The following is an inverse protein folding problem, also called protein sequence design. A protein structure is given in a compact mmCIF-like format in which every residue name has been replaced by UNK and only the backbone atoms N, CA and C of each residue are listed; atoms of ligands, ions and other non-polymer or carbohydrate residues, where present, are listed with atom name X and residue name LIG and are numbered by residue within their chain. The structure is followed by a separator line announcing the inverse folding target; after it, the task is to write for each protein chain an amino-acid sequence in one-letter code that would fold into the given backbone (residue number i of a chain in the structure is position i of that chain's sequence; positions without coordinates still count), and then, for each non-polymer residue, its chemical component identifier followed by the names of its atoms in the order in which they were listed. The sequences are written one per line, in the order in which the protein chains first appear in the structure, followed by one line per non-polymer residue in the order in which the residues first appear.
data_IF_437632636286
#
_entry.id   IF_437632636286
#
_cell.length_a   1.000
_cell.length_b   1.000
_cell.length_c   1.000
_cell.angle_alpha   90.00
_cell.angle_beta   90.00
_cell.angle_gamma   90.00
#
_symmetry.space_group_name_H-M   'P 1'
#
loop_
_entity.id
_entity.type
_entity.pdbx_description
1 polymer ?
#
# COMPACT_ATOMS: atom_id res chain seq x y z
N UNK A 1 12.63 14.80 10.90
CA UNK A 1 13.70 15.30 12.28
C UNK A 1 14.68 14.19 11.37
N UNK A 2 15.92 14.44 11.33
CA UNK A 2 17.70 13.46 10.90
C UNK A 2 18.45 13.24 12.20
N UNK A 3 18.24 11.40 11.94
CA UNK A 3 19.38 11.04 12.79
C UNK A 3 20.37 10.30 12.34
N UNK A 4 21.64 10.14 13.43
CA UNK A 4 23.13 9.51 12.49
C UNK A 4 23.05 8.24 12.86
N UNK A 5 21.60 7.72 13.19
CA UNK A 5 21.80 6.42 13.18
C UNK A 5 21.27 5.60 12.15
N UNK A 6 21.36 4.02 11.76
CA UNK A 6 20.76 3.25 11.00
C UNK A 6 19.05 3.51 11.46
N UNK A 7 17.99 3.24 10.35
CA UNK A 7 16.81 3.24 10.99
C UNK A 7 17.04 1.61 11.15
N UNK A 8 15.95 1.33 12.53
CA UNK A 8 15.58 0.14 13.02
C UNK A 8 15.57 -1.18 11.88
N UNK A 9 15.86 -2.61 11.97
CA UNK A 9 16.51 -3.04 10.68
C UNK A 9 15.26 -3.86 10.68
N UNK A 10 14.46 -4.43 11.66
CA UNK A 10 12.85 -5.00 11.69
C UNK A 10 12.30 -3.88 10.48
N UNK A 11 11.93 -2.68 10.61
CA UNK A 11 11.39 -1.87 9.79
C UNK A 11 11.70 -1.73 8.41
N UNK A 12 12.97 -1.48 8.22
CA UNK A 12 13.91 -1.43 6.69
C UNK A 12 13.44 -3.55 6.40
N UNK A 13 13.76 -4.57 7.27
CA UNK A 13 13.13 -5.73 6.52
C UNK A 13 11.59 -5.67 6.38
N UNK A 14 10.66 -5.24 7.46
CA UNK A 14 9.26 -5.28 6.87
C UNK A 14 9.08 -4.26 5.85
N UNK A 15 9.79 -3.35 5.29
CA UNK A 15 9.78 -2.54 3.98
C UNK A 15 10.25 -2.76 2.99
N UNK A 16 11.22 -3.45 3.25
CA UNK A 16 12.01 -3.38 1.89
C UNK A 16 12.14 -4.64 1.18
N UNK A 17 12.19 -5.86 1.84
CA UNK A 17 12.00 -7.03 1.02
C UNK A 17 10.43 -7.34 0.75
N UNK A 18 9.32 -6.71 0.83
CA UNK A 18 8.54 -7.29 -0.11
C UNK A 18 8.45 -6.18 -1.43
N UNK A 19 9.30 -5.20 -1.04
CA UNK A 19 9.19 -4.07 -2.36
C UNK A 19 9.64 -4.54 -3.39
N UNK A 20 8.77 -3.91 -4.59
CA UNK A 20 9.03 -4.41 -5.61
C UNK A 20 10.26 -3.60 -6.85
N UNK A 21 11.90 -3.36 -6.09
CA UNK A 21 12.66 -2.74 -6.82
C UNK A 21 13.80 -3.82 -7.01
N UNK A 22 15.09 -3.59 -7.83
CA UNK A 22 16.23 -4.04 -7.69
C UNK A 22 17.00 -3.98 -6.40
N UNK A 23 17.45 -5.60 -6.34
CA UNK A 23 18.57 -6.11 -5.53
C UNK A 23 19.46 -5.11 -4.84
N UNK A 24 19.89 -4.73 -5.96
CA UNK A 24 21.24 -3.26 -5.19
C UNK A 24 20.60 -2.37 -4.35
N UNK A 25 19.77 -1.73 -4.72
CA UNK A 25 18.71 -0.62 -3.98
C UNK A 25 18.78 -1.03 -2.67
N UNK A 26 17.70 -2.25 -2.29
CA UNK A 26 17.40 -2.88 -1.49
C UNK A 26 19.00 -3.24 -0.16
N UNK A 27 19.66 -3.68 -0.81
CA UNK A 27 21.12 -3.78 -0.17
C UNK A 27 21.95 -2.13 0.59
N UNK A 28 21.80 -0.87 -0.63
CA UNK A 28 21.72 0.44 -0.45
C UNK A 28 21.16 0.63 1.01
N UNK A 29 19.73 0.95 1.05
CA UNK A 29 19.40 1.08 1.70
C UNK A 29 19.73 0.02 3.44
N UNK A 30 19.72 -0.73 3.39
CA UNK A 30 20.02 -2.13 4.54
C UNK A 30 21.74 -1.56 5.09
N UNK A 31 22.45 -0.70 3.96
CA UNK A 31 23.92 0.01 4.55
C UNK A 31 23.23 1.17 4.78
N UNK A 32 22.79 1.85 4.99
CA UNK A 32 22.26 3.30 5.63
C UNK A 32 22.81 3.32 7.00
N UNK A 33 23.56 4.40 7.18
CA UNK A 33 24.10 4.69 8.63
C UNK A 33 23.34 6.38 9.11
N UNK A 34 22.47 6.75 8.42
CA UNK A 34 21.50 7.95 8.71
C UNK A 34 20.02 7.99 8.53
N UNK A 35 19.06 8.02 8.93
CA UNK A 35 17.87 8.07 8.59
C UNK A 35 16.97 9.53 8.73
N UNK A 36 15.76 10.17 8.66
CA UNK A 36 15.12 11.30 8.07
C UNK A 36 13.63 10.54 9.05
N UNK A 37 13.01 10.78 9.78
CA UNK A 37 11.36 11.03 10.15
C UNK A 37 10.48 11.85 9.58
N UNK A 38 10.28 11.53 8.65
CA UNK A 38 8.89 12.77 8.19
C UNK A 38 7.84 12.59 8.87
N UNK A 39 7.19 13.77 9.40
CA UNK A 39 5.97 13.43 9.98
C UNK A 39 5.87 15.16 9.00
N UNK A 40 3.62 15.26 8.74
CA UNK A 40 3.26 15.93 8.84
C UNK A 40 2.98 17.16 9.79
N UNK A 41 2.65 18.39 9.65
CA UNK A 41 2.76 19.07 10.89
C UNK A 41 2.10 20.60 10.64
N UNK A 42 1.45 20.53 9.32
CA UNK A 42 0.68 21.42 9.13
C UNK A 42 -0.91 21.86 9.67
N UNK A 43 -1.85 22.42 8.62
CA UNK A 43 -3.35 22.40 9.08
C UNK A 43 -4.18 21.35 7.97
N UNK A 44 -3.31 20.53 7.32
CA UNK A 44 -4.16 20.22 6.34
C UNK A 44 -5.15 18.86 6.95
N UNK A 45 -6.40 18.75 6.72
CA UNK A 45 -7.32 16.98 7.57
C UNK A 45 -6.55 16.29 6.68
N UNK A 46 -6.64 16.11 5.22
CA UNK A 46 -6.69 15.71 4.29
C UNK A 46 -5.45 14.51 4.25
N UNK A 47 -5.64 12.92 4.80
CA UNK A 47 -4.44 12.23 5.10
C UNK A 47 -3.53 12.29 3.42
N UNK A 48 -4.46 12.16 2.68
CA UNK A 48 -3.83 12.51 1.01
C UNK A 48 -3.40 13.26 1.00
N UNK A 49 -3.14 14.84 1.17
CA UNK A 49 -2.96 16.21 1.12
C UNK A 49 -1.03 16.12 2.04
N UNK A 50 -1.24 15.36 3.25
CA UNK A 50 -0.24 15.52 4.07
C UNK A 50 0.43 14.44 3.39
N UNK A 51 0.20 13.20 2.90
CA UNK A 51 0.62 12.03 2.53
C UNK A 51 1.86 12.47 1.04
N UNK A 52 0.92 13.37 0.41
CA UNK A 52 1.79 14.19 -0.82
C UNK A 52 2.82 15.56 -0.45
N UNK A 53 2.40 15.82 0.47
CA UNK A 53 3.01 16.98 1.11
C UNK A 53 4.35 16.39 1.49
N UNK A 54 4.88 15.16 2.32
CA UNK A 54 5.56 14.09 2.68
C UNK A 54 6.35 13.74 1.69
N UNK A 55 6.09 13.09 0.79
CA UNK A 55 6.36 12.70 -0.62
C UNK A 55 7.34 13.62 -1.38
N UNK A 56 6.74 14.82 -1.47
CA UNK A 56 7.54 16.03 -2.53
C UNK A 56 8.70 16.29 -1.34
N UNK A 57 8.95 16.46 -0.06
CA UNK A 57 10.21 16.41 0.49
C UNK A 57 10.96 15.37 0.56
N UNK A 58 10.45 14.39 0.27
CA UNK A 58 11.32 13.10 0.40
C UNK A 58 12.07 13.21 -1.08
N UNK A 59 11.14 13.81 -2.09
CA UNK A 59 11.80 13.60 -3.49
C UNK A 59 13.18 14.95 -3.25
N UNK A 60 13.06 15.93 -2.77
CA UNK A 60 14.00 17.26 -2.77
C UNK A 60 14.89 16.39 -1.92
N UNK A 61 14.62 15.54 -0.62
CA UNK A 61 16.08 14.73 -0.05
C UNK A 61 16.78 13.67 -0.58
N UNK A 62 16.23 12.80 -2.04
CA UNK A 62 16.67 12.54 -2.71
C UNK A 62 17.86 12.86 -3.65
N UNK A 63 17.58 14.31 -3.79
CA UNK A 63 19.05 15.22 -4.22
C UNK A 63 19.72 15.30 -3.05
N UNK A 64 19.63 14.95 -2.28
CA UNK A 64 21.23 14.82 -1.19
C UNK A 64 21.05 14.15 -0.96
N UNK A 65 21.04 12.57 -1.50
CA UNK A 65 21.28 11.15 -0.90
C UNK A 65 20.72 10.42 -0.20
N UNK A 66 19.19 10.46 -0.41
CA UNK A 66 18.42 9.73 0.48
C UNK A 66 17.81 8.82 -0.42
N UNK A 67 17.88 7.39 0.15
CA UNK A 67 17.92 6.00 -1.23
C UNK A 67 16.56 5.56 -1.28
N UNK A 68 15.97 5.51 -0.30
CA UNK A 68 14.74 5.11 0.18
C UNK A 68 13.70 6.14 0.66
N UNK A 69 12.70 5.88 0.55
CA UNK A 69 11.37 6.25 1.21
C UNK A 69 10.75 5.26 1.82
N UNK A 70 9.92 4.99 3.37
CA UNK A 70 9.85 4.04 3.77
C UNK A 70 8.49 4.28 4.29
N UNK A 71 7.49 3.55 4.26
CA UNK A 71 5.93 3.58 5.15
C UNK A 71 5.63 2.53 5.78
N UNK A 72 6.26 2.45 6.87
CA UNK A 72 6.39 1.60 7.79
C UNK A 72 4.90 1.06 8.29
N UNK A 73 3.77 2.05 8.35
CA UNK A 73 2.50 1.68 8.53
C UNK A 73 1.49 0.80 7.09
N UNK A 74 2.14 0.95 5.98
CA UNK A 74 2.19 0.43 4.24
C UNK A 74 3.10 -1.06 4.50
N UNK A 75 3.32 -1.47 4.96
CA UNK A 75 4.52 -2.14 4.57
C UNK A 75 5.66 -2.39 3.56
N UNK A 76 5.98 -0.80 3.16
CA UNK A 76 6.10 -0.48 1.80
C UNK A 76 7.09 0.55 1.58
N UNK A 77 8.11 0.17 0.74
CA UNK A 77 9.18 1.36 0.55
C UNK A 77 9.28 1.52 -1.04
N UNK A 78 9.60 2.49 -1.18
CA UNK A 78 9.79 3.04 -2.63
C UNK A 78 11.59 3.84 -2.88
N UNK A 79 12.34 3.42 -3.93
CA UNK A 79 13.38 4.05 -3.99
C UNK A 79 12.71 5.77 -4.29
N UNK A 80 14.18 6.42 -3.35
CA UNK A 80 13.22 8.15 -3.43
C UNK A 80 13.41 9.10 -4.52
N UNK A 81 14.05 8.70 -5.35
CA UNK A 81 14.77 8.73 -6.76
C UNK A 81 13.19 8.75 -7.74
N UNK A 82 11.90 8.15 -7.44
CA UNK A 82 10.46 8.03 -7.63
C UNK A 82 9.95 9.54 -7.77
N UNK A 83 10.21 9.97 -6.51
CA UNK A 83 9.59 11.49 -6.10
C UNK A 83 10.29 12.44 -6.26
N UNK A 84 11.45 12.42 -7.36
CA UNK A 84 11.90 13.52 -8.19
C UNK A 84 11.05 14.09 -9.11
N UNK A 85 10.84 15.73 -8.53
CA UNK A 85 10.25 16.44 -9.58
C UNK A 85 10.39 16.00 -11.38
N UNK A 86 11.68 15.54 -11.43
CA UNK A 86 12.43 15.47 -12.98
C UNK A 86 10.80 14.35 -13.41
N UNK A 87 11.63 12.87 -12.54
CA UNK A 87 10.74 11.70 -12.94
C UNK A 87 9.03 11.61 -12.81
N UNK A 88 8.60 12.52 -11.87
CA UNK A 88 6.93 12.80 -11.74
C UNK A 88 6.47 14.42 -12.70
N UNK A 89 8.14 14.68 -13.57
CA UNK A 89 7.28 16.08 -14.60
C UNK A 89 6.51 16.90 -14.34
N UNK A 90 6.21 17.95 -15.26
CA UNK A 90 5.78 19.62 -15.27
C UNK A 90 4.37 19.22 -13.90
N UNK A 91 3.79 18.44 -13.63
CA UNK A 91 2.23 18.00 -12.92
C UNK A 91 2.70 17.35 -11.86
N UNK A 92 3.81 16.93 -11.17
CA UNK A 92 4.59 16.44 -10.43
C UNK A 92 3.38 15.96 -8.65
N UNK A 93 2.70 17.37 -8.92
CA UNK A 93 1.62 17.08 -7.40
C UNK A 93 0.04 16.32 -8.19
N UNK A 94 0.20 17.24 -9.47
CA UNK A 94 -1.87 16.19 -9.85
C UNK A 94 -0.99 14.44 -9.84
N UNK A 95 -0.23 14.75 -10.17
CA UNK A 95 0.48 12.80 -10.25
C UNK A 95 0.43 12.31 -8.69
N UNK A 96 1.05 12.63 -8.15
CA UNK A 96 1.25 12.21 -6.84
C UNK A 96 -0.73 12.39 -5.82
N UNK A 97 -1.52 13.28 -6.15
CA UNK A 97 -2.67 13.29 -5.82
C UNK A 97 -3.23 12.18 -6.51
N UNK A 98 -3.83 12.53 -7.96
CA UNK A 98 -4.51 11.48 -8.74
C UNK A 98 -3.90 10.23 -9.49
N UNK A 99 -2.54 10.20 -9.85
CA UNK A 99 -2.19 9.45 -10.73
C UNK A 99 -1.27 8.59 -10.05
N UNK A 100 -0.65 8.65 -8.70
CA UNK A 100 -0.15 7.57 -8.11
C UNK A 100 -0.91 6.74 -7.45
N UNK A 101 -0.69 5.14 -7.59
CA UNK A 101 -1.42 4.75 -7.52
C UNK A 101 -1.27 4.23 -5.49
N UNK A 102 -2.39 4.17 -5.21
CA UNK A 102 -2.08 4.77 -3.29
C UNK A 102 -1.65 3.27 -2.63
N UNK A 103 -1.57 2.07 -3.64
CA UNK A 103 -0.96 0.99 -3.26
C UNK A 103 0.78 1.02 -3.48
N UNK A 104 1.28 1.91 -4.18
CA UNK A 104 2.73 1.96 -4.25
C UNK A 104 3.26 2.33 -3.12
N UNK A 105 2.84 2.64 -2.02
CA UNK A 105 3.72 3.52 -0.86
C UNK A 105 2.56 3.88 0.51
N UNK A 106 1.67 4.52 0.00
CA UNK A 106 0.23 5.02 0.80
C UNK A 106 -0.69 4.08 1.47
N UNK A 107 -1.23 2.97 0.59
CA UNK A 107 -2.06 1.46 1.23
C UNK A 107 -1.04 1.08 0.92
N UNK A 108 0.26 0.04 1.21
CA UNK A 108 1.32 -0.50 0.48
C UNK A 108 0.88 -2.01 -0.06
N UNK A 109 1.15 -2.45 -1.22
CA UNK A 109 0.92 -3.63 -1.51
C UNK A 109 1.56 -4.85 -1.02
N UNK A 110 1.28 -5.93 -0.22
CA UNK A 110 2.15 -7.10 0.00
C UNK A 110 1.87 -8.41 -0.43
N UNK A 111 2.39 -9.35 -0.69
CA UNK A 111 2.78 -10.83 -1.41
C UNK A 111 3.47 -11.27 -0.09
N UNK A 112 2.65 -12.66 0.08
CA UNK A 112 3.22 -13.35 1.08
C UNK A 112 2.52 -14.57 1.05
N UNK A 113 3.77 -15.93 1.46
CA UNK A 113 2.70 -17.29 1.37
C UNK A 113 2.67 -17.58 3.14
N UNK A 114 1.66 -18.45 3.28
CA UNK A 114 1.84 -18.85 4.75
C UNK A 114 2.13 -20.23 4.64
N UNK A 115 2.34 -20.41 5.55
CA UNK A 115 3.16 -22.16 5.71
C UNK A 115 1.57 -22.68 6.02
N UNK A 116 2.11 -23.95 5.03
CA UNK A 116 0.85 -24.83 4.85
C UNK A 116 -0.36 -24.58 4.55
N UNK A 117 -0.11 -23.21 3.32
CA UNK A 117 -1.87 -23.03 2.71
C UNK A 117 -1.12 -22.25 1.38
N UNK A 118 -1.48 -23.47 0.36
CA UNK A 118 -1.12 -23.46 -1.06
C UNK A 118 -1.63 -22.19 -2.02
N UNK A 119 -1.09 -21.53 -2.42
CA UNK A 119 -1.17 -19.64 -3.12
C UNK A 119 0.00 -19.12 -2.68
N UNK A 120 -0.87 -17.48 -2.44
CA UNK A 120 -0.15 -16.33 -2.24
C UNK A 120 -1.21 -15.58 -1.96
N UNK A 121 -1.00 -15.26 -0.62
CA UNK A 121 -2.06 -13.74 -0.35
C UNK A 121 -1.58 -12.29 -0.48
N UNK A 122 -2.38 -12.03 -1.67
CA UNK A 122 -2.33 -10.19 -1.98
C UNK A 122 -2.86 -9.62 -1.12
N UNK A 123 -2.24 -8.61 -0.23
CA UNK A 123 -2.58 -7.94 0.93
C UNK A 123 -2.74 -6.47 0.84
N UNK A 124 -3.15 -5.46 1.22
CA UNK A 124 -2.67 -3.83 1.61
C UNK A 124 -2.56 -3.42 2.76
N UNK A 125 -1.84 -2.76 3.32
CA UNK A 125 -1.78 -2.01 4.35
C UNK A 125 -1.49 -0.59 4.50
N UNK A 126 -2.04 0.46 5.83
CA UNK A 126 -2.00 1.15 6.01
C UNK A 126 -3.53 2.26 5.73
N UNK A 127 -4.11 1.48 5.07
CA UNK A 127 -5.50 2.17 4.39
C UNK A 127 -6.59 2.87 5.28
N UNK A 128 -5.94 2.38 6.60
CA UNK A 128 -6.39 2.69 7.82
C UNK A 128 -6.07 4.01 8.18
N UNK A 129 -5.30 4.84 7.66
CA UNK A 129 -5.13 6.12 7.58
C UNK A 129 -5.62 7.13 7.07
N UNK A 130 -6.32 6.75 5.92
CA UNK A 130 -7.37 6.98 5.09
C UNK A 130 -9.02 7.16 5.65
N UNK A 131 -9.23 6.54 6.85
CA UNK A 131 -10.52 5.61 7.40
C UNK A 131 -11.15 4.77 6.27
N UNK A 132 -10.09 3.73 5.79
CA UNK A 132 -10.42 2.81 4.66
C UNK A 132 -10.07 1.56 5.25
N UNK A 133 -10.82 0.31 5.05
CA UNK A 133 -10.37 -0.76 5.34
C UNK A 133 -9.18 -1.23 4.40
N UNK A 134 -8.07 -2.79 4.80
CA UNK A 134 -7.54 -3.17 4.46
C UNK A 134 -7.76 -4.10 3.54
N UNK A 135 -7.31 -4.38 2.57
CA UNK A 135 -8.04 -5.84 1.64
C UNK A 135 -7.26 -7.02 1.67
N UNK A 136 -7.10 -7.97 1.72
CA UNK A 136 -6.56 -8.95 1.45
C UNK A 136 -7.25 -10.11 0.30
N UNK A 137 -6.30 -11.04 -0.29
CA UNK A 137 -6.94 -11.86 -1.37
C UNK A 137 -6.20 -13.14 -1.24
N UNK A 138 -6.69 -14.06 -1.63
CA UNK A 138 -5.96 -15.36 -1.74
C UNK A 138 -5.95 -15.67 -2.65
N UNK A 139 -4.56 -15.70 -3.45
CA UNK A 139 -4.56 -16.04 -4.92
C UNK A 139 -4.45 -17.31 -5.46
N UNK A 140 -4.02 -17.72 -6.98
CA UNK A 140 -3.35 -19.28 -7.16
C UNK A 140 -1.74 -19.02 -7.37
N UNK A 141 -1.31 -17.99 -7.03
CA UNK A 141 0.30 -17.44 -7.12
C UNK A 141 0.49 -16.20 -7.30
N UNK A 142 1.86 -16.30 -7.32
CA UNK A 142 2.26 -14.68 -7.48
C UNK A 142 2.12 -13.93 -9.59
N UNK A 143 1.38 -14.66 -9.84
CA UNK A 143 1.17 -14.08 -10.98
C UNK A 143 0.22 -13.41 -11.11
N UNK A 144 -0.23 -13.73 -10.47
CA UNK A 144 -2.37 -12.60 -10.48
C UNK A 144 -1.85 -11.50 -9.41
N UNK A 145 -0.57 -10.84 -9.04
CA UNK A 145 -0.19 -9.66 -8.10
C UNK A 145 -0.66 -8.48 -8.92
N UNK A 146 -0.24 -8.34 -10.17
CA UNK A 146 -1.24 -7.04 -10.81
C UNK A 146 -2.36 -7.05 -11.47
N UNK A 147 -3.60 -8.17 -11.29
CA UNK A 147 -4.39 -7.80 -10.93
C UNK A 147 -5.33 -7.31 -9.77
N UNK A 148 -4.81 -8.08 -9.10
CA UNK A 148 -5.08 -8.03 -7.55
C UNK A 148 -4.57 -6.85 -6.88
N UNK A 149 -3.78 -5.67 -7.16
CA UNK A 149 -3.16 -4.38 -7.18
C UNK A 149 -3.74 -3.59 -8.01
N UNK A 150 -4.44 -3.46 -9.26
CA UNK A 150 -5.10 -2.78 -9.93
C UNK A 150 -6.55 -2.95 -9.51
N UNK A 151 -7.20 -3.71 -8.55
CA UNK A 151 -8.19 -3.68 -8.25
C UNK A 151 -8.38 -3.14 -6.74
N UNK A 152 -7.39 -3.60 -6.26
CA UNK A 152 -7.34 -3.22 -4.55
C UNK A 152 -6.98 -1.76 -5.46
N UNK A 153 -5.98 -1.00 -5.88
CA UNK A 153 -6.33 0.28 -5.46
C UNK A 153 -7.08 1.38 -6.21
N UNK A 154 -7.82 0.50 -7.49
CA UNK A 154 -9.17 1.52 -8.01
C UNK A 154 -10.37 1.65 -6.93
N UNK A 155 -10.39 0.44 -5.93
CA UNK A 155 -11.50 0.55 -5.29
C UNK A 155 -10.98 1.35 -3.84
N UNK A 156 -9.81 1.14 -3.46
CA UNK A 156 -9.22 2.40 -2.71
C UNK A 156 -9.77 3.69 -3.03
N UNK A 157 -9.17 4.25 -4.38
CA UNK A 157 -9.17 5.44 -4.64
C UNK A 157 -10.79 5.41 -4.94
N UNK A 158 -11.60 5.00 -5.26
CA UNK A 158 -12.89 5.19 -5.12
C UNK A 158 -13.61 5.43 -3.84
N UNK A 159 -13.18 4.39 -3.02
CA UNK A 159 -13.45 4.71 -1.44
C UNK A 159 -13.71 6.05 -1.00
N UNK A 160 -11.94 6.19 -1.32
CA UNK A 160 -11.20 8.00 -1.14
C UNK A 160 -12.07 8.85 -1.53
N UNK A 161 -12.58 8.88 -2.83
CA UNK A 161 -12.95 10.01 -3.52
C UNK A 161 -14.20 10.16 -3.09
N UNK A 162 -14.95 8.92 -3.07
CA UNK A 162 -16.22 9.21 -3.39
C UNK A 162 -17.01 9.01 -1.69
N UNK A 163 -16.09 8.80 -0.59
CA UNK A 163 -16.29 8.44 0.92
C UNK A 163 -17.56 7.23 0.92
N UNK A 164 -17.71 6.29 -0.16
CA UNK A 164 -18.46 5.19 0.47
C UNK A 164 -17.54 4.68 1.57
N UNK A 165 -17.96 3.80 1.95
CA UNK A 165 -17.94 2.53 3.29
C UNK A 165 -18.12 1.18 2.51
N UNK A 166 -17.23 0.66 2.96
CA UNK A 166 -17.22 -1.05 2.77
C UNK A 166 -17.02 -1.77 3.88
N UNK A 167 -18.00 -2.75 4.22
CA UNK A 167 -17.99 -3.91 5.31
C UNK A 167 -17.99 -5.28 4.93
N UNK A 168 -18.28 -6.61 5.83
CA UNK A 168 -18.33 -7.53 5.40
C UNK A 168 -19.55 -7.75 4.84
N UNK A 169 -20.05 -8.96 4.04
CA UNK A 169 -21.07 -9.08 3.28
C UNK A 169 -21.17 -8.17 2.07
N UNK A 170 -20.95 -6.84 1.94
CA UNK A 170 -21.25 -6.06 0.80
C UNK A 170 -20.27 -6.91 -0.41
N UNK A 171 -20.88 -6.20 -1.44
CA UNK A 171 -20.89 -6.29 -2.79
C UNK A 171 -20.50 -5.40 -3.37
N UNK A 172 -19.48 -5.33 -3.99
CA UNK A 172 -18.78 -4.32 -5.26
C UNK A 172 -18.23 -4.97 -6.80
N UNK A 173 -18.98 -4.26 -7.63
CA UNK A 173 -18.91 -4.72 -9.38
C UNK A 173 -17.29 -4.03 -9.29
N UNK A 174 -16.40 -4.83 -9.76
CA UNK A 174 -15.14 -4.09 -10.16
C UNK A 174 -14.41 -5.03 -11.73
N UNK A 175 -15.03 -5.18 -12.09
CA UNK A 175 -15.32 -5.46 -13.75
C UNK A 175 -16.56 -5.82 -14.31
N UNK A 176 -16.71 -6.12 -15.67
CA UNK A 176 -17.64 -6.38 -15.83
C UNK A 176 -18.88 -6.63 -16.05
N UNK A 177 -18.29 -8.61 -15.73
CA UNK A 177 -18.83 -9.44 -14.85
C UNK A 177 -18.10 -10.11 -13.61
N UNK A 178 -17.62 -9.15 -13.13
CA UNK A 178 -16.71 -9.60 -11.89
C UNK A 178 -16.84 -8.93 -10.42
N UNK A 179 -17.59 -9.33 -9.26
CA UNK A 179 -17.79 -8.45 -8.19
C UNK A 179 -17.04 -9.70 -7.50
N UNK A 180 -16.37 -7.96 -6.42
CA UNK A 180 -15.62 -7.86 -5.41
C UNK A 180 -16.85 -8.72 -3.99
N UNK A 181 -16.70 -9.77 -3.50
CA UNK A 181 -17.51 -10.25 -2.53
C UNK A 181 -16.61 -10.35 -1.20
N UNK A 182 -16.91 -9.20 0.09
CA UNK A 182 -16.49 -8.62 1.29
C UNK A 182 -16.81 -9.84 2.29
N UNK A 183 -15.65 -10.29 3.15
CA UNK A 183 -16.32 -11.34 4.44
C UNK A 183 -15.21 -10.96 5.48
N UNK A 184 -15.24 -10.69 6.68
CA UNK A 184 -14.23 -10.97 8.51
C UNK A 184 -13.25 -12.05 7.64
N UNK A 185 -12.10 -12.06 7.96
CA UNK A 185 -10.94 -12.81 8.24
C UNK A 185 -11.77 -13.67 9.36
N UNK A 186 -11.25 -15.57 9.16
CA UNK A 186 -11.79 -16.14 9.83
C UNK A 186 -10.48 -16.07 10.79
N UNK A 187 -11.00 -16.97 11.96
CA UNK A 187 -10.32 -17.28 13.10
C UNK A 187 -8.97 -17.72 13.03
N UNK A 188 -9.03 -18.38 12.23
CA UNK A 188 -7.68 -18.74 11.68
C UNK A 188 -6.54 -18.48 10.66
N UNK A 189 -7.58 -17.73 9.67
CA UNK A 189 -6.64 -16.57 9.56
C UNK A 189 -6.03 -15.29 10.25
N UNK A 190 -4.97 -15.56 11.20
CA UNK A 190 -4.96 -14.55 12.31
C UNK A 190 -3.41 -13.83 12.05
N UNK A 191 -3.07 -14.01 10.62
CA UNK A 191 -2.34 -14.04 9.59
C UNK A 191 -2.66 -12.15 9.07
N UNK A 192 -4.21 -11.98 9.06
CA UNK A 192 -4.71 -11.02 8.28
C UNK A 192 -5.21 -10.13 9.26
N UNK A 193 -4.73 -9.80 10.49
CA UNK A 193 -4.75 -9.12 12.04
C UNK A 193 -3.92 -8.18 11.51
N UNK A 194 -4.22 -7.04 11.57
CA UNK A 194 -4.01 -5.51 11.73
C UNK A 194 -4.42 -4.47 12.88
N UNK A 195 -3.43 -3.61 12.57
CA UNK A 195 -4.13 -2.12 13.86
C UNK A 195 -5.57 -1.69 12.87
N UNK A 196 -5.89 -1.89 11.69
CA UNK A 196 -6.87 -1.24 11.06
C UNK A 196 -7.67 -2.77 10.73
N UNK A 197 -9.16 -2.16 10.31
CA UNK A 197 -9.64 -4.07 9.56
C UNK A 197 -9.45 -3.75 8.56
N UNK A 198 -9.52 -5.48 8.13
CA UNK A 198 -8.71 -6.03 6.99
C UNK A 198 -10.32 -7.06 6.36
N UNK A 199 -10.31 -6.58 5.16
CA UNK A 199 -11.59 -7.11 4.65
C UNK A 199 -11.11 -8.27 3.56
N UNK A 200 -11.59 -9.44 3.52
CA UNK A 200 -11.14 -10.49 2.86
C UNK A 200 -12.17 -10.64 1.84
N UNK A 201 -11.26 -10.70 -0.07
CA UNK A 201 -11.88 -10.52 -0.96
C UNK A 201 -12.02 -11.51 -1.87
N UNK A 202 -13.24 -12.09 -1.85
CA UNK A 202 -13.76 -13.17 -3.08
C UNK A 202 -14.00 -12.65 -4.21
N UNK A 203 -13.77 -12.69 -5.53
CA UNK A 203 -13.77 -12.55 -7.00
C UNK A 203 -14.81 -13.35 -7.15
N UNK A 204 -16.05 -13.19 -7.17
CA UNK A 204 -17.07 -13.80 -7.72
C UNK A 204 -17.93 -13.19 -9.41
N UNK A 205 -18.86 -13.99 -9.72
CA UNK A 205 -19.90 -13.62 -10.90
C UNK A 205 -21.00 -13.17 -10.49
N UNK A 206 -21.73 -12.70 -11.50
CA UNK A 206 -23.07 -11.90 -10.89
C UNK A 206 -24.26 -12.89 -10.16
N UNK A 207 -23.72 -14.05 -10.77
CA UNK A 207 -25.39 -14.90 -10.00
C UNK A 207 -24.81 -15.56 -8.43
N UNK A 208 -23.40 -15.44 -8.38
CA UNK A 208 -23.55 -16.34 -6.89
C UNK A 208 -23.61 -14.48 -6.13
N UNK A 209 -23.39 -13.32 -6.53
CA UNK A 209 -23.79 -11.92 -5.49
C UNK A 209 -25.45 -12.32 -4.75
N UNK A 210 -26.04 -13.27 -5.15
CA UNK A 210 -27.48 -13.72 -4.29
C UNK A 210 -27.43 -14.70 -3.54
N UNK A 211 -27.07 -15.84 -3.89
CA UNK A 211 -26.32 -16.84 -3.41
C UNK A 211 -26.71 -17.19 -1.46
N UNK A 212 -28.13 -17.18 -1.57
CA UNK A 212 -28.44 -17.06 -0.30
C UNK A 212 -28.24 -18.71 0.80
#
# INVERSE_FOLDING_TARGET
VGFKTPYPQESIEQCVAPAHYPQEVKEQVRATSANIILYYKGYDTSPLEQYVALAVVAGALSSMGAVAVLNESAHTSLPAGVFKSQELGKHSLEILREGFPLTSLFCGFVKYEVEDIEGVWMRTYGADCFGLPDFAAHAQGHHEGQKYSDIFNNVLRYLLESGAEMAAGHTMQVGKTTFMKLRDPLDDEYYLQGPGTTLVVELIEEDECNAH
#
